data_IF_589093783381
#
_entry.id   IF_589093783381
#
_cell.length_a   1.000
_cell.length_b   1.000
_cell.length_c   1.000
_cell.angle_alpha   90.00
_cell.angle_beta   90.00
_cell.angle_gamma   90.00
#
_symmetry.space_group_name_H-M   'P 1'
#
loop_
_entity.id
_entity.type
_entity.pdbx_description
1 polymer ?
#
# COMPACT_ATOMS: atom_id res chain seq x y z
N UNK A 1 1.13 -5.69 22.17
CA UNK A 1 2.15 -4.74 21.69
C UNK A 1 3.52 -5.08 22.08
N UNK A 2 3.75 -5.90 23.10
CA UNK A 2 4.18 -5.94 23.99
C UNK A 2 5.61 -6.91 24.37
N UNK A 3 6.47 -7.49 23.25
CA UNK A 3 7.31 -7.82 22.64
C UNK A 3 8.40 -6.80 23.03
N UNK A 4 8.00 -5.93 22.07
CA UNK A 4 9.34 -4.72 21.72
C UNK A 4 9.47 -3.62 23.27
N UNK A 5 8.79 -3.79 23.80
CA UNK A 5 8.12 -2.87 25.50
C UNK A 5 10.07 -2.67 26.01
N UNK A 6 10.82 -3.55 26.22
CA UNK A 6 12.15 -3.84 26.60
C UNK A 6 13.53 -3.89 25.33
N UNK A 7 13.27 -3.39 24.39
CA UNK A 7 13.83 -3.53 23.14
C UNK A 7 14.81 -2.42 23.79
N UNK A 8 16.18 -2.61 23.37
CA UNK A 8 17.44 -1.67 23.87
C UNK A 8 17.47 -0.58 22.61
N UNK A 9 17.32 -1.36 21.77
CA UNK A 9 17.35 -0.39 20.30
C UNK A 9 15.63 0.37 19.75
N UNK A 10 14.44 0.15 20.33
CA UNK A 10 13.67 0.93 20.46
C UNK A 10 13.53 1.67 21.87
N UNK A 11 13.83 1.65 23.06
CA UNK A 11 14.11 2.04 23.88
C UNK A 11 14.96 3.43 23.86
N UNK A 12 15.47 3.42 23.43
CA UNK A 12 16.83 4.34 23.10
C UNK A 12 16.76 5.42 22.12
N UNK A 13 15.95 5.18 20.57
CA UNK A 13 15.51 5.47 20.24
C UNK A 13 14.47 6.68 19.59
N UNK A 14 13.63 5.88 21.13
CA UNK A 14 12.07 6.26 21.08
C UNK A 14 10.99 5.94 19.86
N UNK A 15 11.29 4.45 19.67
CA UNK A 15 10.47 4.08 18.63
C UNK A 15 9.52 2.41 19.24
N UNK A 16 8.22 2.43 18.21
CA UNK A 16 7.71 1.48 18.73
C UNK A 16 8.14 0.48 18.44
N UNK A 17 8.77 -0.13 17.31
CA UNK A 17 9.24 -1.03 16.57
C UNK A 17 10.78 -1.54 16.17
N UNK A 18 11.51 -1.91 16.26
CA UNK A 18 12.36 -2.14 15.70
C UNK A 18 12.28 -1.97 14.23
N UNK A 19 12.69 -0.67 13.69
CA UNK A 19 12.76 -0.12 12.13
C UNK A 19 13.94 -0.57 11.67
N UNK A 20 14.20 -1.66 10.87
CA UNK A 20 15.47 -1.99 10.20
C UNK A 20 15.65 -0.91 8.82
N UNK A 21 16.68 -0.29 8.04
CA UNK A 21 16.90 0.21 7.26
C UNK A 21 15.73 0.48 5.86
N UNK A 22 15.68 0.61 5.19
CA UNK A 22 14.53 0.23 4.02
C UNK A 22 15.41 -0.95 3.45
N UNK A 23 16.40 -0.81 2.68
CA UNK A 23 17.45 -1.84 2.36
C UNK A 23 17.55 -2.96 2.89
N UNK A 24 17.84 -2.99 4.28
CA UNK A 24 17.54 -4.65 5.14
C UNK A 24 15.95 -4.97 4.99
N UNK A 25 15.16 -3.84 5.08
CA UNK A 25 13.72 -4.34 5.06
C UNK A 25 13.54 -4.62 3.19
N UNK A 26 13.89 -4.42 2.48
CA UNK A 26 13.54 -5.23 1.16
C UNK A 26 14.63 -6.31 1.38
N UNK A 27 15.62 -6.84 1.83
CA UNK A 27 16.14 -8.03 1.35
C UNK A 27 15.22 -9.07 2.53
N UNK A 28 14.68 -8.59 3.40
CA UNK A 28 13.43 -9.57 3.96
C UNK A 28 12.38 -9.68 3.38
N UNK A 29 11.75 -8.70 2.84
CA UNK A 29 10.70 -8.99 1.97
C UNK A 29 11.48 -9.63 0.10
N UNK A 30 12.72 -9.88 0.23
CA UNK A 30 12.99 -10.98 -0.88
C UNK A 30 13.12 -12.41 -0.34
N UNK A 31 13.38 -12.77 0.48
CA UNK A 31 13.15 -13.70 0.92
C UNK A 31 12.46 -14.68 1.80
N UNK A 32 10.94 -13.64 2.05
CA UNK A 32 9.63 -13.87 1.89
C UNK A 32 9.09 -14.02 0.64
N UNK A 33 9.31 -13.33 -0.04
CA UNK A 33 9.13 -13.69 -1.61
C UNK A 33 9.75 -15.39 -2.21
N UNK A 34 10.58 -15.50 -2.39
CA UNK A 34 11.21 -16.68 -2.06
C UNK A 34 10.89 -18.05 -1.61
N UNK A 35 10.18 -17.75 -0.39
CA UNK A 35 9.81 -18.72 0.47
C UNK A 35 8.44 -18.95 0.04
N UNK A 36 7.44 -18.15 0.01
CA UNK A 36 6.38 -18.09 -0.48
C UNK A 36 5.67 -17.89 -2.32
N UNK A 37 7.39 -18.50 -3.10
CA UNK A 37 7.56 -18.64 -4.87
C UNK A 37 6.47 -17.42 -5.30
N UNK A 38 6.93 -16.12 -5.11
CA UNK A 38 6.11 -14.84 -5.53
C UNK A 38 7.88 -14.45 -6.31
N UNK A 39 7.60 -14.59 -7.54
CA UNK A 39 8.86 -14.65 -8.88
C UNK A 39 8.82 -12.61 -8.87
N UNK A 40 8.03 -11.68 -8.60
CA UNK A 40 7.50 -10.31 -8.60
C UNK A 40 8.67 -9.94 -7.10
N UNK A 41 9.53 -9.30 -7.86
CA UNK A 41 10.57 -8.28 -6.74
C UNK A 41 10.16 -7.56 -5.67
N UNK A 42 9.31 -8.20 -4.09
CA UNK A 42 9.00 -7.62 -3.57
C UNK A 42 9.67 -6.31 -2.56
N UNK A 43 9.21 -5.53 -2.79
CA UNK A 43 9.43 -3.93 -1.91
C UNK A 43 8.79 -2.81 -1.30
N UNK A 44 9.01 -2.38 -0.42
CA UNK A 44 7.75 -0.96 0.44
C UNK A 44 6.88 -0.03 -0.52
N UNK A 45 8.13 0.09 -1.49
CA UNK A 45 7.47 0.76 -2.43
C UNK A 45 6.15 0.12 -3.16
N UNK A 46 6.65 -1.06 -3.82
CA UNK A 46 5.37 -2.18 -4.33
C UNK A 46 4.00 -2.43 -3.12
N UNK A 47 4.67 -2.78 -2.10
CA UNK A 47 2.91 -2.54 -1.09
C UNK A 47 2.51 -1.65 -0.78
N UNK A 48 3.37 -0.09 -1.13
CA UNK A 48 2.23 0.62 -1.19
C UNK A 48 1.80 1.03 -2.31
N UNK A 49 2.36 0.91 -3.12
CA UNK A 49 1.43 0.96 -4.56
C UNK A 49 0.17 -0.48 -4.86
N UNK A 50 0.25 -1.30 -4.18
CA UNK A 50 -0.72 -2.22 -4.14
C UNK A 50 -1.46 -1.86 -3.26
N UNK A 51 -1.53 -1.13 -2.02
CA UNK A 51 -2.24 -0.70 -0.97
C UNK A 51 -3.71 0.48 -1.38
N UNK A 52 -2.88 1.58 -2.71
CA UNK A 52 -3.42 2.81 -3.13
C UNK A 52 -4.19 1.92 -4.51
N UNK A 53 -4.09 1.07 -4.89
CA UNK A 53 -4.38 0.40 -6.39
C UNK A 53 -5.44 -0.18 -5.85
N UNK A 54 -5.26 -1.79 -5.51
CA UNK A 54 -5.87 -2.51 -5.10
C UNK A 54 -6.93 -2.66 -4.00
N UNK A 55 -6.11 -2.68 -2.76
CA UNK A 55 -6.67 -2.01 -1.63
C UNK A 55 -7.92 -1.23 -1.50
N UNK A 56 -7.53 0.26 -2.04
CA UNK A 56 -8.42 1.24 -2.23
C UNK A 56 -9.11 1.51 -3.08
N UNK A 57 -8.55 2.20 -3.72
CA UNK A 57 -9.05 2.82 -5.43
C UNK A 57 -10.24 1.69 -6.23
N UNK A 58 -9.73 0.35 -6.08
CA UNK A 58 -10.41 -0.37 -7.15
C UNK A 58 -11.54 -0.94 -5.96
N UNK A 59 -11.52 -1.00 -4.90
CA UNK A 59 -12.60 -0.95 -3.88
C UNK A 59 -13.13 0.41 -3.21
N UNK A 60 -13.45 1.21 -4.37
CA UNK A 60 -14.14 1.91 -4.53
C UNK A 60 -14.08 3.73 -2.80
N UNK A 61 -12.67 3.46 -2.63
CA UNK A 61 -12.35 4.39 -1.54
C UNK A 61 -11.84 5.86 -2.71
N UNK A 62 -12.21 6.73 -1.97
CA UNK A 62 -12.11 8.24 -2.79
C UNK A 62 -10.62 8.43 -2.88
N UNK A 63 -10.11 9.10 -3.59
CA UNK A 63 -8.86 9.60 -4.02
C UNK A 63 -8.07 10.44 -3.12
N UNK A 64 -8.81 11.18 -2.84
CA UNK A 64 -8.52 12.66 -1.31
C UNK A 64 -8.19 11.37 -0.21
N UNK A 65 -9.63 10.33 0.19
CA UNK A 65 -9.33 9.78 1.05
C UNK A 65 -8.00 8.47 1.38
N UNK A 66 -7.68 8.20 -0.23
CA UNK A 66 -6.34 7.99 0.04
C UNK A 66 -5.04 8.29 -0.50
N UNK A 67 -5.22 9.67 -0.73
CA UNK A 67 -4.31 10.79 -0.48
C UNK A 67 -3.67 10.94 0.81
N UNK A 68 -4.46 10.64 1.76
CA UNK A 68 -4.17 11.21 2.75
C UNK A 68 -3.89 10.02 3.74
N UNK A 69 -4.48 9.08 3.54
CA UNK A 69 -3.59 7.56 4.15
C UNK A 69 -2.96 7.37 3.45
N UNK A 70 -2.25 7.71 2.39
CA UNK A 70 -0.47 7.84 2.07
C UNK A 70 0.33 9.04 2.50
N UNK A 71 -0.40 9.80 3.16
CA UNK A 71 0.15 11.06 3.83
C UNK A 71 1.07 11.95 2.58
N UNK A 72 0.43 11.78 1.13
CA UNK A 72 0.41 12.61 0.59
C UNK A 72 0.23 14.01 0.74
N UNK A 73 1.08 15.04 0.53
CA UNK A 73 1.10 16.67 0.57
C UNK A 73 0.09 16.79 -0.35
N UNK A 74 0.11 16.70 -1.64
CA UNK A 74 -0.31 17.00 -3.22
C UNK A 74 -1.08 15.57 -3.38
N UNK A 75 -2.35 15.95 -3.98
CA UNK A 75 -2.65 15.34 -4.46
C UNK A 75 -2.32 14.49 -5.84
N UNK A 76 -1.81 15.64 -6.53
CA UNK A 76 -1.04 15.06 -7.44
C UNK A 76 0.22 14.05 -7.88
N UNK A 77 0.21 13.38 -6.63
CA UNK A 77 1.26 12.19 -6.36
C UNK A 77 0.66 10.90 -6.57
N UNK A 78 -0.58 11.70 -5.80
CA UNK A 78 -1.89 10.19 -5.80
C UNK A 78 -2.76 9.98 -7.04
N UNK A 79 -3.04 10.92 -8.09
CA UNK A 79 -3.49 11.05 -8.95
C UNK A 79 -2.67 10.05 -9.86
N UNK A 80 -1.09 9.83 -9.76
CA UNK A 80 -0.37 8.89 -10.76
C UNK A 80 -0.94 7.44 -10.91
N UNK A 81 -2.08 7.17 -9.65
CA UNK A 81 -2.94 6.22 -10.09
C UNK A 81 -4.22 6.00 -10.52
N UNK A 82 -4.61 7.42 -11.48
CA UNK A 82 -5.59 7.88 -12.36
C UNK A 82 -5.83 6.47 -13.06
N UNK A 83 -5.06 5.81 -14.01
CA UNK A 83 -5.33 5.00 -15.11
C UNK A 83 -6.08 3.84 -14.56
N UNK A 84 -6.18 3.69 -12.82
CA UNK A 84 -6.94 2.27 -12.41
C UNK A 84 -8.32 3.15 -12.43
N UNK A 85 -8.67 4.41 -11.94
CA UNK A 85 -9.75 5.04 -11.83
C UNK A 85 -10.76 4.58 -13.05
N UNK A 86 -9.88 5.05 -14.07
CA UNK A 86 -10.63 4.66 -15.99
C UNK A 86 -11.47 3.32 -15.85
N UNK A 87 -10.33 2.15 -15.46
CA UNK A 87 -10.83 0.71 -15.54
C UNK A 87 -12.36 0.59 -14.65
N UNK A 88 -12.06 1.40 -13.19
CA UNK A 88 -13.36 1.37 -12.20
C UNK A 88 -14.93 1.72 -12.85
N UNK A 89 -14.32 3.24 -13.34
CA UNK A 89 -15.37 3.92 -14.04
C UNK A 89 -15.83 3.09 -15.40
N UNK A 90 -15.32 2.40 -15.74
CA UNK A 90 -15.74 1.16 -17.14
C UNK A 90 -16.54 0.30 -16.45
N UNK A 91 -16.12 -0.56 -15.23
CA UNK A 91 -16.65 -1.53 -14.44
C UNK A 91 -18.40 -0.90 -13.97
N UNK A 92 -18.11 0.13 -13.30
CA UNK A 92 -19.37 1.13 -12.38
C UNK A 92 -20.39 1.29 -13.27
N UNK A 93 -19.99 1.92 -14.33
CA UNK A 93 -21.29 2.29 -15.83
C UNK A 93 -21.50 0.62 -16.35
N UNK A 94 -20.98 -0.21 -16.30
CA UNK A 94 -21.67 -1.66 -16.88
C UNK A 94 -22.53 -1.77 -15.87
N UNK A 95 -22.00 -2.04 -14.67
CA UNK A 95 -23.20 -2.28 -13.47
C UNK A 95 -24.52 -1.80 -13.18
N UNK A 96 -24.04 -0.11 -13.30
CA UNK A 96 -25.29 0.80 -13.47
C UNK A 96 -26.25 0.26 -14.80
N UNK A 97 -25.59 0.41 -15.77
CA UNK A 97 -26.29 -0.71 -16.77
C UNK A 97 -27.48 -1.92 -16.68
N UNK A 98 -26.83 -2.76 -16.36
CA UNK A 98 -27.65 -4.21 -15.54
C UNK A 98 -28.81 -3.74 -14.66
N UNK A 99 -28.08 -3.03 -13.45
CA UNK A 99 -29.06 -2.66 -12.90
C UNK A 99 -30.47 -1.37 -13.73
N UNK A 100 -30.18 -0.97 -13.97
CA UNK A 100 -31.42 -0.12 -14.79
C UNK A 100 -31.88 -0.08 -15.98
N UNK A 101 -31.81 -1.52 -16.73
CA UNK A 101 -31.74 -1.37 -17.73
C UNK A 101 -32.34 -2.98 -17.89
#
# INVERSE_FOLDING_TARGET
MDRYATNKVCLNKGNLLPVPSNQKMNEYLKEIADLCGIDKKLTSHIARHTFATTVTLLNGVPIESVSKLLGHTNIRTTQRYAKILDIKVGADMALLREKYH
#
